data_IF_283118996327
#
_entry.id   IF_283118996327
#
_cell.length_a   1.000
_cell.length_b   1.000
_cell.length_c   1.000
_cell.angle_alpha   90.00
_cell.angle_beta   90.00
_cell.angle_gamma   90.00
#
_symmetry.space_group_name_H-M   'P 1'
#
loop_
_entity.id
_entity.type
_entity.pdbx_description
1 polymer ?
#
# COMPACT_ATOMS: atom_id res chain seq x y z
N UNK A 1 11.96 8.21 13.36
CA UNK A 1 11.33 7.61 12.40
C UNK A 1 11.72 6.58 12.02
N UNK A 2 11.44 4.90 11.80
CA UNK A 2 11.98 3.75 11.29
C UNK A 2 11.49 4.08 9.51
N UNK A 3 12.27 3.76 8.83
CA UNK A 3 12.47 3.34 7.22
C UNK A 3 12.88 2.43 6.98
N UNK A 4 11.55 1.52 6.28
CA UNK A 4 12.48 0.68 5.28
C UNK A 4 12.28 0.77 3.70
N UNK A 5 13.40 0.98 2.90
CA UNK A 5 12.97 1.08 1.38
C UNK A 5 14.22 0.09 0.69
N UNK A 6 13.73 -0.55 -0.58
CA UNK A 6 13.99 -1.18 -1.98
C UNK A 6 14.39 -0.27 -2.86
N UNK A 7 13.55 0.86 -2.60
CA UNK A 7 13.58 1.94 -3.69
C UNK A 7 14.79 2.55 -3.59
N UNK A 8 15.97 2.61 -4.54
CA UNK A 8 17.64 3.09 -4.37
C UNK A 8 17.52 4.60 -3.25
N UNK A 9 16.76 5.13 -3.78
CA UNK A 9 16.76 6.34 -2.96
C UNK A 9 15.07 7.07 -2.05
N UNK A 10 15.67 6.73 -1.00
CA UNK A 10 14.44 7.05 -0.07
C UNK A 10 13.51 8.11 -0.50
N UNK A 11 12.07 7.75 -0.87
CA UNK A 11 11.57 9.09 -0.88
C UNK A 11 11.15 9.37 -2.36
N UNK A 12 11.93 8.63 -3.34
CA UNK A 12 11.74 8.84 -4.76
C UNK A 12 11.82 7.35 -5.30
N UNK A 13 10.73 7.51 -6.69
CA UNK A 13 10.19 6.74 -7.41
C UNK A 13 11.34 6.72 -7.94
N UNK A 14 11.77 4.95 -8.20
CA UNK A 14 12.35 4.32 -9.34
C UNK A 14 12.79 4.64 -10.48
N UNK A 15 13.47 4.75 -11.53
CA UNK A 15 13.95 5.40 -12.47
C UNK A 15 12.51 4.51 -13.29
N UNK A 16 12.09 5.24 -14.24
CA UNK A 16 11.55 4.36 -15.05
C UNK A 16 12.61 4.04 -16.43
N UNK A 17 12.41 2.99 -17.05
CA UNK A 17 13.64 3.07 -18.23
C UNK A 17 12.68 3.05 -19.21
N UNK A 18 12.92 3.09 -20.72
CA UNK A 18 12.36 3.15 -21.56
C UNK A 18 11.55 2.26 -21.99
N UNK A 19 10.33 1.77 -22.55
CA UNK A 19 9.59 0.65 -22.80
C UNK A 19 9.08 0.59 -21.32
N UNK A 20 8.90 0.55 -20.48
CA UNK A 20 8.55 0.28 -19.09
C UNK A 20 7.08 1.60 -18.36
N UNK A 21 6.09 0.86 -17.75
CA UNK A 21 5.60 1.96 -17.01
C UNK A 21 6.08 1.77 -15.99
N UNK A 22 5.60 2.74 -15.01
CA UNK A 22 5.66 2.91 -13.41
C UNK A 22 4.59 3.33 -12.12
N UNK A 23 4.20 2.43 -11.65
CA UNK A 23 2.77 2.30 -11.49
C UNK A 23 3.52 2.59 -9.27
N UNK A 24 2.69 3.10 -8.90
CA UNK A 24 3.11 3.28 -7.57
C UNK A 24 1.56 2.74 -6.80
N UNK A 25 2.03 2.25 -5.48
CA UNK A 25 0.44 1.83 -5.09
C UNK A 25 0.86 2.62 -3.51
N UNK A 26 0.15 3.51 -3.15
CA UNK A 26 0.09 3.88 -1.41
C UNK A 26 -1.15 3.39 -0.52
N UNK A 27 -0.44 3.18 0.55
CA UNK A 27 -0.90 2.98 1.80
C UNK A 27 -1.08 3.52 3.38
N UNK A 28 -1.88 4.44 3.70
CA UNK A 28 -1.62 4.45 5.11
C UNK A 28 -2.44 4.12 6.32
N UNK A 29 -2.01 3.40 7.48
CA UNK A 29 -2.34 2.95 8.74
C UNK A 29 -2.30 4.09 9.50
N UNK A 30 -3.64 4.09 10.01
CA UNK A 30 -4.17 5.41 11.12
C UNK A 30 -4.94 4.51 12.50
N UNK A 31 -4.73 4.89 13.71
CA UNK A 31 -5.95 4.72 14.31
C UNK A 31 -7.07 4.90 14.60
N UNK A 32 -7.84 4.37 14.79
CA UNK A 32 -9.69 4.78 14.58
C UNK A 32 -10.10 5.15 15.60
N UNK A 33 -10.53 6.32 15.75
CA UNK A 33 -11.04 6.96 17.14
C UNK A 33 -12.14 7.50 16.77
N UNK A 34 -13.59 6.78 16.66
CA UNK A 34 -15.12 7.65 16.25
C UNK A 34 -15.60 7.83 17.22
N UNK A 35 -15.12 8.25 18.38
CA UNK A 35 -15.35 9.30 19.25
C UNK A 35 -15.31 10.60 19.34
N UNK A 36 -14.20 11.03 18.56
CA UNK A 36 -13.67 12.05 18.13
C UNK A 36 -13.42 12.48 16.66
N UNK A 37 -14.41 13.83 15.93
CA UNK A 37 -13.94 14.01 14.89
C UNK A 37 -12.94 14.08 14.64
N UNK A 38 -12.45 13.76 13.30
CA UNK A 38 -10.52 13.88 13.13
C UNK A 38 -9.55 13.21 14.02
N UNK A 39 -9.69 12.62 15.17
CA UNK A 39 -9.21 11.95 15.96
C UNK A 39 -8.62 10.96 15.31
N UNK A 40 -8.30 10.26 14.58
CA UNK A 40 -7.50 9.59 13.61
C UNK A 40 -6.41 9.88 13.65
N UNK A 41 -5.10 9.33 13.66
CA UNK A 41 -3.37 9.66 13.97
C UNK A 41 -3.29 8.15 13.01
N UNK A 42 -2.53 8.78 11.80
CA UNK A 42 -1.35 8.10 10.90
C UNK A 42 -0.45 7.68 11.68
N UNK A 43 0.11 6.54 11.58
CA UNK A 43 1.41 6.00 12.38
C UNK A 43 2.74 5.24 11.29
N UNK A 44 1.46 4.75 10.15
CA UNK A 44 2.68 4.07 9.02
C UNK A 44 1.74 4.66 7.54
N UNK A 45 2.73 4.33 6.83
CA UNK A 45 2.42 4.29 5.62
C UNK A 45 3.94 3.57 4.60
N UNK A 46 3.07 3.46 3.47
CA UNK A 46 4.04 2.99 2.27
C UNK A 46 3.82 2.95 1.16
N UNK A 47 5.12 2.96 0.07
CA UNK A 47 4.71 3.18 -1.50
C UNK A 47 5.49 2.08 -1.60
N UNK A 48 4.46 1.62 -2.34
CA UNK A 48 4.97 -0.22 -3.29
C UNK A 48 5.04 0.74 -5.04
N UNK A 49 6.16 0.08 -5.68
CA UNK A 49 6.45 0.14 -6.88
C UNK A 49 6.88 -0.82 -8.06
N UNK A 50 5.70 -0.69 -8.97
CA UNK A 50 5.62 -1.92 -9.99
C UNK A 50 6.49 -1.12 -11.00
N UNK A 51 7.60 -1.59 -11.80
CA UNK A 51 8.10 -1.70 -13.03
C UNK A 51 7.52 -2.80 -13.82
N UNK A 52 6.54 -2.34 -14.71
CA UNK A 52 6.39 -2.84 -15.96
C UNK A 52 6.22 -2.84 -17.38
N UNK A 53 6.69 -3.45 -18.39
CA UNK A 53 6.99 -3.13 -19.63
C UNK A 53 5.82 -2.88 -20.36
N UNK A 54 5.54 -1.65 -20.98
CA UNK A 54 4.67 -1.19 -21.99
C UNK A 54 3.79 -2.13 -22.67
N UNK A 55 4.54 -3.48 -22.99
CA UNK A 55 3.63 -4.39 -23.87
C UNK A 55 3.22 -5.41 -23.75
N UNK A 56 3.76 -6.01 -22.00
CA UNK A 56 2.82 -6.94 -21.20
C UNK A 56 1.30 -6.81 -21.12
N UNK A 57 0.91 -8.27 -21.91
CA UNK A 57 -0.59 -8.42 -21.36
C UNK A 57 -0.36 -9.72 -20.37
N UNK A 58 0.38 -10.11 -20.53
CA UNK A 58 0.76 -10.77 -19.55
C UNK A 58 2.55 -10.72 -18.12
N UNK A 59 2.00 -11.18 -17.28
CA UNK A 59 2.84 -10.85 -15.97
C UNK A 59 3.32 -12.12 -15.53
N UNK A 60 4.72 -12.09 -15.28
CA UNK A 60 5.58 -13.56 -15.13
C UNK A 60 6.85 -13.03 -14.24
N UNK A 61 7.28 -11.96 -14.15
CA UNK A 61 8.46 -11.17 -13.72
C UNK A 61 8.22 -9.92 -12.86
N UNK A 62 8.30 -9.80 -11.71
CA UNK A 62 7.80 -8.43 -11.43
C UNK A 62 8.78 -7.91 -10.38
N UNK A 63 8.60 -6.60 -11.04
CA UNK A 63 9.86 -5.99 -10.54
C UNK A 63 9.30 -4.92 -9.73
N UNK A 64 9.58 -5.15 -7.95
CA UNK A 64 8.70 -4.95 -7.21
C UNK A 64 9.86 -4.00 -6.12
N UNK A 65 10.00 -2.57 -5.95
CA UNK A 65 10.36 -1.75 -5.04
C UNK A 65 9.29 -1.18 -3.77
N UNK A 66 9.89 -0.90 -2.60
CA UNK A 66 8.99 -0.35 -1.89
C UNK A 66 9.52 0.63 -0.88
N UNK A 67 9.39 1.86 -0.32
CA UNK A 67 9.34 2.77 0.69
C UNK A 67 8.53 2.48 1.83
N UNK A 68 8.73 2.03 2.99
CA UNK A 68 8.00 2.43 4.07
C UNK A 68 8.26 3.34 5.33
N UNK A 69 7.68 3.75 5.90
CA UNK A 69 7.58 4.62 7.40
C UNK A 69 7.02 4.26 8.20
N UNK A 70 7.58 4.26 9.42
CA UNK A 70 7.09 4.03 10.86
C UNK A 70 7.53 5.04 11.95
N UNK A 71 5.98 5.27 12.68
CA UNK A 71 6.60 6.46 14.13
C UNK A 71 7.09 5.49 15.14
N UNK A 72 8.52 6.02 15.48
CA UNK A 72 8.84 5.15 16.42
C UNK A 72 8.01 5.74 18.26
N UNK A 73 8.00 7.56 17.58
CA UNK A 73 6.81 8.10 19.01
C UNK A 73 6.04 9.08 18.63
N UNK A 74 5.08 9.22 19.29
CA UNK A 74 3.86 9.87 18.70
C UNK A 74 4.04 11.30 18.00
N UNK A 75 5.00 11.90 18.62
CA UNK A 75 6.05 13.51 18.15
C UNK A 75 6.05 13.11 16.92
N UNK A 76 6.46 11.71 16.11
CA UNK A 76 6.68 11.83 14.77
C UNK A 76 5.85 12.00 13.26
N UNK A 77 4.66 11.73 14.57
CA UNK A 77 3.30 12.11 13.18
C UNK A 77 3.38 12.89 12.41
N UNK A 78 3.97 14.32 12.48
CA UNK A 78 4.04 15.56 11.94
C UNK A 78 5.35 15.35 10.87
N UNK A 79 6.23 14.87 10.99
CA UNK A 79 7.03 14.49 10.11
C UNK A 79 6.88 13.13 8.69
N UNK A 80 6.05 12.17 9.43
CA UNK A 80 5.63 10.92 8.59
C UNK A 80 4.15 11.42 7.42
N UNK A 81 3.24 12.38 8.08
CA UNK A 81 2.83 13.27 7.29
C UNK A 81 3.27 13.95 6.33
N UNK A 82 4.42 14.66 6.77
CA UNK A 82 4.91 15.40 5.35
C UNK A 82 5.91 14.57 4.58
N UNK A 83 6.55 13.43 5.07
CA UNK A 83 7.20 12.78 3.96
C UNK A 83 5.71 11.81 3.11
N UNK A 84 5.21 11.42 3.69
CA UNK A 84 3.58 10.95 2.89
C UNK A 84 3.52 11.82 1.98
N UNK A 85 3.12 13.32 2.14
CA UNK A 85 2.74 14.31 1.25
C UNK A 85 4.02 14.75 0.37
N UNK A 86 4.90 14.34 0.49
CA UNK A 86 5.83 14.55 -0.68
C UNK A 86 6.14 13.43 -1.23
N UNK A 87 6.13 12.39 -1.01
CA UNK A 87 6.29 10.93 -2.01
C UNK A 87 5.05 10.81 -2.90
N UNK A 88 3.59 11.32 -1.98
CA UNK A 88 2.56 10.79 -2.94
C UNK A 88 2.35 12.11 -3.80
N UNK A 89 2.91 13.46 -3.85
CA UNK A 89 3.56 14.33 -4.99
C UNK A 89 4.43 13.86 -5.86
N UNK A 90 5.31 13.08 -5.71
CA UNK A 90 6.25 12.85 -6.47
C UNK A 90 5.83 11.50 -7.65
N UNK A 91 4.86 10.40 -6.66
CA UNK A 91 4.23 9.78 -7.16
C UNK A 91 3.41 10.30 -8.25
N UNK A 92 2.06 11.20 -8.06
CA UNK A 92 1.69 12.18 -8.93
C UNK A 92 2.46 12.65 -10.08
N UNK A 93 3.89 13.26 -9.98
CA UNK A 93 4.61 13.65 -10.79
C UNK A 93 5.55 12.83 -12.00
N UNK A 94 5.69 11.35 -11.30
CA UNK A 94 6.68 10.75 -11.99
C UNK A 94 6.27 9.40 -12.13
N UNK A 95 5.12 9.09 -11.94
CA UNK A 95 4.48 7.74 -12.54
C UNK A 95 3.23 8.03 -13.32
N UNK A 96 3.00 6.79 -13.95
CA UNK A 96 1.81 6.47 -14.87
C UNK A 96 0.68 6.21 -14.07
N UNK A 97 0.77 5.80 -12.79
CA UNK A 97 -0.68 4.88 -12.29
C UNK A 97 0.01 5.47 -10.98
N UNK A 98 -1.04 6.03 -9.59
CA UNK A 98 -1.17 6.12 -8.46
C UNK A 98 -1.93 4.96 -8.27
N UNK A 99 -1.65 4.01 -7.63
CA UNK A 99 -2.92 3.32 -6.95
C UNK A 99 -3.24 3.53 -5.19
N UNK A 100 -4.34 2.84 -4.62
CA UNK A 100 -4.45 2.87 -3.41
C UNK A 100 -6.22 2.57 -3.26
N UNK A 101 -6.23 1.73 -1.62
CA UNK A 101 -7.24 1.33 -2.06
C UNK A 101 -8.06 2.22 -0.86
N UNK A 102 -9.04 2.51 -1.04
CA UNK A 102 -9.55 4.12 -0.24
C UNK A 102 -8.84 4.77 0.04
N UNK A 103 -8.29 5.45 -1.17
CA UNK A 103 -7.00 6.75 -1.06
C UNK A 103 -7.54 7.75 -0.43
N UNK A 104 -9.34 8.07 -0.73
CA UNK A 104 -9.61 9.18 -0.07
C UNK A 104 -9.81 9.19 1.42
N UNK A 105 -9.74 8.08 2.20
CA UNK A 105 -9.70 8.06 3.27
C UNK A 105 -8.22 8.76 4.13
N UNK A 106 -7.13 7.74 3.26
CA UNK A 106 -5.93 8.23 3.64
C UNK A 106 -5.32 9.41 3.65
N UNK A 107 -5.17 10.12 2.19
CA UNK A 107 -5.56 11.35 1.98
C UNK A 107 -6.11 12.78 2.95
N UNK A 108 -8.08 12.01 3.56
CA UNK A 108 -8.62 12.97 4.80
C UNK A 108 -8.08 13.13 5.38
N UNK A 109 -7.33 11.74 6.08
CA UNK A 109 -6.84 11.40 7.31
C UNK A 109 -4.99 12.52 7.52
N UNK A 110 -4.37 12.52 6.76
CA UNK A 110 -3.37 12.84 6.28
C UNK A 110 -3.37 14.20 6.37
N UNK A 111 -4.06 14.81 5.43
CA UNK A 111 -5.03 16.09 6.06
C UNK A 111 -5.30 16.79 7.13
N UNK A 112 -6.19 16.23 7.35
CA UNK A 112 -6.81 16.69 8.69
C UNK A 112 -5.68 16.32 9.70
N UNK A 113 -4.54 15.62 9.74
CA UNK A 113 -3.42 15.63 10.61
C UNK A 113 -2.38 17.07 10.69
N UNK A 114 -2.37 16.54 9.11
CA UNK A 114 -1.57 18.45 8.55
C UNK A 114 -1.78 19.44 8.91
N UNK A 115 -2.73 19.88 9.51
CA UNK A 115 -3.75 21.03 9.96
C UNK A 115 -3.14 21.43 11.24
N UNK A 116 -3.03 20.37 12.05
CA UNK A 116 -2.61 20.67 13.65
C UNK A 116 -1.57 20.18 14.03
N UNK A 117 -0.27 19.90 12.72
CA UNK A 117 0.97 19.46 12.90
C UNK A 117 1.99 20.88 12.29
N UNK A 118 3.00 21.38 13.16
CA UNK A 118 3.61 22.45 12.59
C UNK A 118 4.30 22.06 10.97
N UNK A 119 5.22 20.99 11.70
CA UNK A 119 5.70 20.00 10.78
C UNK A 119 5.73 19.94 9.49
N UNK A 120 4.33 19.46 9.41
CA UNK A 120 3.34 19.23 8.18
C UNK A 120 2.50 20.31 7.50
N UNK A 121 2.99 21.73 8.17
CA UNK A 121 2.06 22.81 7.55
C UNK A 121 2.10 22.75 5.83
N UNK A 122 3.32 22.66 5.31
CA UNK A 122 4.03 22.90 3.93
C UNK A 122 3.14 21.90 2.95
N UNK A 123 2.94 20.38 3.58
CA UNK A 123 2.51 19.10 3.35
C UNK A 123 0.67 19.49 2.35
N UNK A 124 0.53 20.62 3.39
CA UNK A 124 -1.19 21.10 2.81
C UNK A 124 -1.48 21.48 2.01
N UNK A 125 -0.57 21.67 1.03
CA UNK A 125 -0.59 22.30 -0.29
C UNK A 125 -0.92 20.63 -1.44
N UNK A 126 0.78 20.09 -0.98
CA UNK A 126 0.68 19.01 -1.75
C UNK A 126 -0.41 17.54 -1.42
N UNK A 127 -1.52 17.97 0.12
CA UNK A 127 -2.10 16.78 0.02
C UNK A 127 -3.63 17.77 -0.66
N UNK A 128 -3.74 18.65 -0.32
CA UNK A 128 -5.04 19.30 -1.52
C UNK A 128 -5.01 18.98 -2.91
N UNK A 129 -3.98 19.53 -3.62
CA UNK A 129 -3.29 18.43 -4.70
C UNK A 129 -3.50 17.39 -4.95
N UNK A 130 -3.35 15.99 -4.41
CA UNK A 130 -3.77 14.72 -4.20
C UNK A 130 -5.02 14.58 -4.72
N UNK A 131 -5.70 15.41 -3.43
CA UNK A 131 -7.15 14.71 -3.24
C UNK A 131 -7.96 15.66 -4.29
N UNK A 132 -7.63 16.64 -4.92
CA UNK A 132 -8.16 17.46 -6.42
C UNK A 132 -7.84 16.06 -7.34
N UNK A 133 -6.84 15.62 -7.58
CA UNK A 133 -6.50 14.59 -8.57
C UNK A 133 -7.29 13.25 -8.37
N UNK A 134 -7.56 12.87 -6.75
CA UNK A 134 -8.25 11.92 -6.45
C UNK A 134 -9.61 12.29 -6.88
N UNK A 135 -10.46 13.45 -6.91
CA UNK A 135 -11.83 13.65 -7.04
C UNK A 135 -11.58 13.96 -8.79
N UNK A 136 -10.79 14.38 -9.71
CA UNK A 136 -10.70 14.66 -10.89
C UNK A 136 -10.05 13.00 -12.02
N UNK A 137 -10.28 12.11 -11.19
CA UNK A 137 -9.68 10.40 -11.19
C UNK A 137 -10.79 10.05 -12.46
N UNK A 138 -12.25 10.81 -12.06
CA UNK A 138 -13.32 10.22 -12.36
C UNK A 138 -13.69 10.43 -13.76
N UNK A 139 -12.77 11.20 -13.97
CA UNK A 139 -13.00 12.31 -15.90
C UNK A 139 -12.00 12.16 -16.79
N UNK A 140 -10.52 11.57 -16.09
CA UNK A 140 -9.30 11.54 -16.77
C UNK A 140 -9.35 10.42 -17.73
N UNK A 141 -9.15 10.65 -18.93
CA UNK A 141 -9.54 9.78 -20.08
C UNK A 141 -7.88 8.81 -20.11
N UNK A 142 -6.83 9.70 -20.03
CA UNK A 142 -5.36 9.08 -19.84
C UNK A 142 -4.55 10.24 -19.50
N UNK A 143 -2.92 9.65 -18.49
CA UNK A 143 -1.96 10.68 -18.27
C UNK A 143 -1.34 10.42 -17.66
N UNK A 144 0.40 10.99 -17.31
CA UNK A 144 0.77 10.43 -15.90
C UNK A 144 0.08 10.84 -14.51
N UNK A 145 0.50 10.31 -13.72
CA UNK A 145 -0.10 10.50 -12.46
C UNK A 145 -1.60 10.56 -12.16
N UNK A 146 -1.94 9.62 -13.50
CA UNK A 146 -3.50 9.00 -12.88
C UNK A 146 -3.70 8.26 -11.86
N UNK A 147 -4.76 8.20 -10.81
CA UNK A 147 -5.32 8.16 -9.74
C UNK A 147 -6.10 6.58 -9.78
N UNK A 148 -6.26 5.86 -9.12
CA UNK A 148 -6.57 4.40 -9.32
C UNK A 148 -7.10 4.26 -7.81
N UNK A 149 -8.09 4.32 -7.88
CA UNK A 149 -8.85 3.74 -6.09
C UNK A 149 -9.55 2.28 -6.16
N UNK A 150 -8.73 1.50 -6.02
CA UNK A 150 -9.25 0.12 -6.45
C UNK A 150 -10.70 -0.17 -5.88
N UNK A 151 -11.05 0.12 -4.66
CA UNK A 151 -12.28 0.33 -3.65
C UNK A 151 -13.52 0.78 -5.24
N UNK A 152 -13.48 1.82 -5.55
CA UNK A 152 -13.86 2.97 -6.35
C UNK A 152 -13.70 2.25 -8.10
N UNK A 153 -13.00 1.94 -8.61
CA UNK A 153 -12.44 1.48 -9.49
C UNK A 153 -12.71 0.85 -10.29
N UNK A 154 -12.52 -0.66 -9.52
CA UNK A 154 -11.86 -1.74 -9.96
C UNK A 154 -13.41 -2.54 -10.29
N UNK A 155 -14.44 -2.41 -10.80
CA UNK A 155 -16.16 -2.96 -10.57
C UNK A 155 -16.19 -3.83 -12.06
N UNK A 156 -15.38 -3.38 -13.20
CA UNK A 156 -15.58 -4.03 -14.48
C UNK A 156 -14.74 -5.46 -14.33
N UNK A 157 -14.07 -6.14 -13.06
CA UNK A 157 -13.15 -6.80 -12.69
C UNK A 157 -13.95 -7.80 -11.78
N UNK A 158 -14.73 -7.08 -11.07
CA UNK A 158 -15.17 -8.07 -9.88
C UNK A 158 -16.50 -8.93 -10.34
N UNK A 159 -16.79 -10.10 -9.73
CA UNK A 159 -18.20 -10.60 -9.11
C UNK A 159 -18.93 -10.60 -8.33
N UNK A 160 -17.98 -10.75 -6.89
CA UNK A 160 -19.07 -9.85 -6.15
C UNK A 160 -18.98 -8.95 -5.56
N UNK A 161 -19.69 -8.33 -4.54
CA UNK A 161 -20.51 -7.24 -3.86
C UNK A 161 -19.67 -6.53 -3.04
N UNK A 162 -18.91 -6.91 -2.55
CA UNK A 162 -17.68 -6.63 -1.19
C UNK A 162 -16.63 -5.78 -2.20
N UNK A 163 -16.33 -4.72 -1.59
CA UNK A 163 -15.47 -4.24 -1.56
C UNK A 163 -14.32 -3.74 -0.63
N UNK A 164 -13.87 -4.68 0.46
CA UNK A 164 -12.79 -4.85 1.32
C UNK A 164 -11.75 -5.45 0.39
N UNK A 165 -10.56 -4.80 -0.09
CA UNK A 165 -9.69 -4.82 -0.75
C UNK A 165 -8.94 -6.80 -0.51
N UNK A 166 -8.81 -7.10 0.81
CA UNK A 166 -9.42 -9.20 0.94
C UNK A 166 -10.38 -9.74 0.06
N UNK A 167 -11.14 -9.51 -0.10
CA UNK A 167 -12.48 -9.94 -0.54
C UNK A 167 -12.10 -9.68 -2.29
N UNK A 168 -12.13 -8.57 -2.85
CA UNK A 168 -10.94 -8.31 -4.17
C UNK A 168 -10.56 -9.18 -4.78
N UNK A 169 -9.67 -9.20 -4.08
CA UNK A 169 -8.31 -9.95 -3.92
C UNK A 169 -9.02 -11.49 -3.87
N UNK A 170 -9.60 -11.82 -3.01
CA UNK A 170 -9.77 -13.86 -3.53
C UNK A 170 -10.76 -13.74 -5.09
N UNK A 171 -11.82 -12.61 -5.25
CA UNK A 171 -12.21 -12.63 -6.46
C UNK A 171 -11.20 -12.57 -8.03
N UNK A 172 -10.50 -11.90 -7.40
CA UNK A 172 -9.27 -12.17 -8.66
C UNK A 172 -8.45 -13.50 -8.10
N UNK A 173 -8.34 -13.97 -7.57
CA UNK A 173 -7.59 -15.54 -7.67
C UNK A 173 -6.00 -14.88 -6.59
N UNK A 174 -5.92 -13.27 -5.79
CA UNK A 174 -4.61 -12.99 -5.35
C UNK A 174 -4.79 -13.66 -3.89
N UNK A 175 -3.81 -14.48 -3.46
CA UNK A 175 -3.89 -15.57 -1.96
C UNK A 175 -2.96 -13.81 -1.38
N UNK A 176 -3.91 -13.24 -0.38
CA UNK A 176 -3.57 -11.91 0.61
C UNK A 176 -3.24 -12.37 1.78
N UNK A 177 -3.67 -14.15 2.32
CA UNK A 177 -4.23 -14.47 3.61
C UNK A 177 -2.79 -13.74 4.63
N UNK A 178 -3.31 -12.99 6.07
CA UNK A 178 -3.11 -12.31 7.30
C UNK A 178 -3.12 -12.74 8.28
N UNK A 179 -1.86 -13.42 8.75
CA UNK A 179 -1.30 -14.27 9.77
C UNK A 179 -1.42 -13.33 11.28
N UNK A 180 -0.84 -11.60 10.33
CA UNK A 180 -0.38 -11.06 11.33
C UNK A 180 -1.79 -10.05 12.37
N UNK A 181 -2.71 -10.54 11.98
CA UNK A 181 -3.91 -10.28 13.07
C UNK A 181 -5.08 -11.27 14.09
N UNK A 182 -4.14 -12.49 13.70
CA UNK A 182 -4.67 -13.55 14.29
C UNK A 182 -4.66 -13.60 16.00
N UNK A 183 -5.75 -13.34 16.60
CA UNK A 183 -5.81 -13.14 18.12
C UNK A 183 -5.32 -11.68 18.93
N UNK A 184 -5.08 -10.76 17.78
CA UNK A 184 -4.74 -9.30 17.91
C UNK A 184 -5.66 -8.40 17.02
N UNK A 185 -5.76 -7.31 17.00
CA UNK A 185 -5.32 -6.18 16.39
C UNK A 185 -4.38 -4.84 16.17
N UNK A 186 -4.69 -4.32 14.84
CA UNK A 186 -3.66 -3.20 14.48
C UNK A 186 -3.49 -2.71 15.15
N UNK A 187 -4.47 -2.14 16.30
CA UNK A 187 -4.07 -0.75 17.24
C UNK A 187 -3.40 -1.39 18.46
N UNK A 188 -3.89 -2.66 18.76
CA UNK A 188 -3.17 -3.59 19.92
C UNK A 188 -1.63 -4.23 19.33
N UNK A 189 -1.33 -4.31 18.54
CA UNK A 189 0.41 -4.07 17.64
C UNK A 189 0.84 -2.86 17.82
N UNK A 190 0.18 -1.89 17.69
CA UNK A 190 1.01 -0.42 17.46
C UNK A 190 0.87 0.17 18.81
N UNK A 191 -0.31 -0.23 19.94
CA UNK A 191 0.73 -0.05 21.44
C UNK A 191 1.71 -0.25 21.99
N UNK A 192 1.62 -1.93 21.35
CA UNK A 192 2.42 -2.18 21.96
C UNK A 192 4.06 -2.20 21.03
N UNK A 193 3.67 -1.55 20.53
CA UNK A 193 5.11 -1.18 19.80
C UNK A 193 5.40 0.32 20.79
N UNK A 194 4.56 1.22 20.81
CA UNK A 194 4.31 2.40 21.55
C UNK A 194 4.76 2.43 22.93
N UNK A 195 4.05 1.29 23.84
CA UNK A 195 4.26 1.04 25.45
C UNK A 195 5.28 0.28 25.60
N UNK A 196 6.08 -0.82 24.97
CA UNK A 196 6.55 -1.38 24.95
C UNK A 196 8.44 -1.67 24.12
N UNK A 197 7.99 -0.95 23.04
CA UNK A 197 9.03 -0.89 21.99
C UNK A 197 8.87 -2.28 21.41
N UNK A 198 7.91 -2.96 21.25
CA UNK A 198 7.94 -4.55 20.77
C UNK A 198 8.19 -4.54 19.54
N UNK A 199 9.60 -5.13 19.10
CA UNK A 199 10.33 -4.60 17.35
C UNK A 199 8.88 -5.88 16.63
N UNK A 200 8.54 -6.86 17.22
CA UNK A 200 7.89 -7.77 16.36
C UNK A 200 6.17 -7.34 15.80
N UNK A 201 5.57 -6.55 16.89
CA UNK A 201 4.71 -5.58 16.39
C UNK A 201 4.69 -4.81 15.88
N UNK A 202 5.45 -3.85 15.50
CA UNK A 202 6.00 -2.89 14.46
C UNK A 202 5.79 -3.69 13.04
N UNK A 203 7.35 -4.94 13.04
CA UNK A 203 7.68 -5.19 11.94
C UNK A 203 6.02 -6.29 11.36
N UNK A 204 5.26 -6.18 12.02
CA UNK A 204 4.01 -7.20 11.47
C UNK A 204 3.19 -6.17 10.80
N UNK A 205 3.32 -4.77 11.68
CA UNK A 205 2.24 -3.89 10.75
C UNK A 205 3.11 -3.50 9.60
N UNK A 206 4.31 -3.24 9.31
CA UNK A 206 5.12 -2.97 8.21
C UNK A 206 4.79 -3.80 7.00
N UNK A 207 5.04 -5.26 7.62
CA UNK A 207 4.41 -5.85 6.55
C UNK A 207 2.69 -6.10 6.23
N UNK A 208 2.51 -5.75 7.08
CA UNK A 208 0.68 -5.93 6.42
C UNK A 208 0.71 -4.64 5.44
N UNK A 209 1.02 -3.53 5.84
CA UNK A 209 0.81 -2.31 5.19
C UNK A 209 1.74 -2.41 3.59
N UNK A 210 2.52 -3.01 3.94
CA UNK A 210 3.50 -3.69 2.35
C UNK A 210 2.70 -4.46 1.59
N UNK A 211 1.77 -5.20 2.17
CA UNK A 211 0.91 -6.48 1.45
C UNK A 211 0.07 -5.32 0.74
N UNK A 212 -1.13 -4.71 1.95
CA UNK A 212 -2.29 -3.78 1.54
C UNK A 212 -1.35 -2.98 -0.12
N UNK A 213 -0.69 -2.28 0.35
CA UNK A 213 -0.40 -1.55 -1.17
C UNK A 213 0.19 -2.14 -2.06
N UNK A 214 1.01 -3.58 -2.36
CA UNK A 214 0.86 -4.53 -3.66
C UNK A 214 -0.53 -4.92 -3.97
N UNK A 215 -0.84 -5.41 -3.15
CA UNK A 215 -1.95 -6.33 -3.01
C UNK A 215 -3.53 -5.29 -4.38
N UNK A 216 -3.33 -3.63 -3.47
CA UNK A 216 -3.95 -3.37 -4.28
C UNK A 216 -3.37 -2.41 -5.66
N UNK A 217 -1.88 -2.60 -5.81
CA UNK A 217 -1.07 -2.38 -7.06
C UNK A 217 -1.62 -3.57 -7.97
N UNK A 218 -1.78 -4.73 -7.28
CA UNK A 218 -2.08 -5.89 -8.40
C UNK A 218 -3.43 -6.12 -8.45
N UNK A 219 -3.92 -5.25 -7.89
CA UNK A 219 -5.39 -5.19 -8.22
C UNK A 219 -5.86 -4.27 -9.41
N UNK A 220 -5.50 -3.29 -9.60
CA UNK A 220 -5.28 -2.04 -10.32
C UNK A 220 -4.74 -2.43 -11.65
N UNK A 221 -3.37 -3.67 -11.86
CA UNK A 221 -3.29 -3.81 -12.99
C UNK A 221 -3.93 -4.65 -13.59
N UNK A 222 -5.02 -5.67 -12.96
CA UNK A 222 -5.96 -6.53 -13.11
C UNK A 222 -6.94 -5.74 -14.04
N UNK A 223 -7.49 -5.00 -13.05
CA UNK A 223 -8.67 -4.05 -13.70
C UNK A 223 -8.45 -3.17 -15.15
N UNK A 224 -6.92 -3.29 -15.20
CA UNK A 224 -6.26 -2.33 -16.48
C UNK A 224 -6.11 -3.11 -17.29
N UNK A 225 -5.69 -4.04 -17.20
CA UNK A 225 -6.05 -5.20 -18.20
C UNK A 225 -4.86 -6.05 -18.57
N UNK A 226 -3.95 -6.07 -17.42
CA UNK A 226 -2.85 -7.17 -17.04
C UNK A 226 -3.07 -8.04 -16.65
N UNK A 227 -2.66 -9.57 -17.15
CA UNK A 227 -3.01 -10.64 -16.44
C UNK A 227 -2.20 -11.29 -16.12
N UNK A 228 -2.00 -12.05 -14.58
CA UNK A 228 -0.43 -12.73 -14.15
C UNK A 228 -0.85 -13.80 -14.77
N UNK A 229 0.44 -14.98 -14.78
CA UNK A 229 0.36 -16.00 -15.38
C UNK A 229 -0.53 -17.16 -14.87
N UNK A 230 -0.41 -17.30 -13.44
CA UNK A 230 -0.98 -17.93 -12.39
C UNK A 230 -1.67 -17.47 -11.48
N UNK A 231 -2.17 -18.17 -10.62
CA UNK A 231 -2.58 -17.64 -9.28
C UNK A 231 -1.32 -16.84 -8.62
N UNK A 232 -1.86 -15.68 -7.70
CA UNK A 232 -0.26 -15.23 -7.35
C UNK A 232 -0.44 -15.03 -6.29
N UNK A 233 0.01 -15.91 -5.03
CA UNK A 233 0.59 -15.56 -3.79
C UNK A 233 1.19 -13.97 -3.54
N UNK A 234 0.45 -13.16 -3.44
CA UNK A 234 0.80 -11.91 -2.89
C UNK A 234 2.33 -12.07 -1.88
N UNK A 235 1.95 -12.66 -0.82
CA UNK A 235 2.63 -13.09 0.65
C UNK A 235 4.67 -13.96 -0.20
N UNK A 236 4.46 -14.55 -1.17
CA UNK A 236 5.67 -14.74 -2.37
C UNK A 236 6.23 -13.55 -2.55
N UNK A 237 5.63 -12.82 -3.19
CA UNK A 237 5.97 -11.62 -3.98
C UNK A 237 6.40 -10.63 -3.03
N UNK A 238 5.77 -10.67 -1.76
CA UNK A 238 6.37 -9.78 -0.94
C UNK A 238 7.87 -10.20 -0.28
N UNK A 239 7.73 -11.66 0.65
CA UNK A 239 9.08 -11.94 1.03
C UNK A 239 9.70 -12.08 -0.03
N UNK A 240 9.94 -12.37 -0.96
CA UNK A 240 11.08 -12.04 -2.14
C UNK A 240 11.82 -10.91 -2.46
N UNK A 241 11.32 -9.76 -1.43
CA UNK A 241 11.79 -8.34 -1.49
C UNK A 241 12.19 -7.64 -0.10
N UNK A 242 11.34 -8.41 0.81
CA UNK A 242 11.97 -7.99 1.98
C UNK A 242 13.47 -8.12 2.57
N UNK A 243 13.85 -6.80 3.34
CA UNK A 243 15.29 -7.23 3.39
C UNK A 243 15.45 -8.24 4.95
N UNK A 244 16.39 -8.76 5.06
CA UNK A 244 16.66 -9.82 5.98
C UNK A 244 16.85 -9.43 7.69
N UNK A 245 16.32 -7.72 7.38
CA UNK A 245 15.88 -7.63 9.06
C UNK A 245 14.88 -6.89 9.37
N UNK A 246 13.42 -7.55 7.87
CA UNK A 246 12.62 -7.33 8.74
C UNK A 246 12.37 -9.58 9.63
N UNK A 247 12.20 -9.50 10.72
CA UNK A 247 12.63 -10.81 10.89
C UNK A 247 11.32 -11.66 10.74
N UNK A 248 10.30 -10.49 11.41
CA UNK A 248 8.60 -11.44 11.37
C UNK A 248 8.53 -11.81 9.53
N UNK A 249 8.98 -11.67 8.83
CA UNK A 249 9.22 -12.78 7.51
C UNK A 249 10.12 -13.81 7.60
N UNK A 250 10.62 -14.23 8.23
CA UNK A 250 11.12 -15.55 9.05
C UNK A 250 10.43 -16.17 9.97
N UNK A 251 9.41 -15.57 10.55
CA UNK A 251 8.54 -16.09 11.55
C UNK A 251 7.67 -17.24 10.81
N UNK A 252 8.04 -18.72 11.35
CA UNK A 252 7.17 -19.88 10.79
C UNK A 252 5.31 -19.82 10.77
N UNK A 253 4.85 -18.63 11.30
CA UNK A 253 3.51 -18.50 11.00
C UNK A 253 3.49 -17.77 9.88
N UNK A 254 4.78 -16.46 9.00
CA UNK A 254 4.76 -16.16 7.53
C UNK A 254 5.34 -16.83 7.04
N UNK A 255 5.98 -17.76 7.68
CA UNK A 255 6.78 -18.84 6.19
C UNK A 255 5.59 -20.03 5.46
N UNK A 256 4.71 -20.42 6.48
CA UNK A 256 3.45 -21.01 6.17
C UNK A 256 2.64 -20.35 5.11
N UNK A 257 2.96 -19.46 5.01
CA UNK A 257 2.02 -18.56 4.10
C UNK A 257 2.91 -18.69 2.73
N UNK A 258 4.38 -19.26 2.36
CA UNK A 258 5.64 -19.48 1.10
C UNK A 258 5.30 -20.73 0.26
N UNK A 259 4.62 -22.01 1.14
CA UNK A 259 4.62 -23.17 0.91
C UNK A 259 3.01 -23.44 0.31
N UNK A 260 2.04 -22.55 0.01
CA UNK A 260 0.69 -23.12 -0.60
C UNK A 260 0.98 -22.46 -1.50
N UNK A 261 0.82 -23.68 -2.71
CA UNK A 261 0.22 -23.72 -4.23
C UNK A 261 -0.83 -24.34 -4.26
N UNK A 262 -2.19 -23.47 -3.48
CA UNK A 262 -3.30 -23.73 -4.19
C UNK A 262 -4.30 -22.87 -3.11
N UNK A 263 -5.17 -22.27 -3.45
CA UNK A 263 -6.60 -21.91 -2.39
C UNK A 263 -7.99 -22.63 -2.83
N UNK A 264 -7.49 -23.05 -1.32
CA UNK A 264 -8.72 -23.98 -1.03
C UNK A 264 -10.38 -23.23 -1.42
N UNK A 265 -10.75 -23.95 -2.40
CA UNK A 265 -12.43 -23.70 -2.79
C UNK A 265 -12.91 -22.97 -4.50
N UNK A 266 -11.82 -23.63 -5.12
CA UNK A 266 -11.59 -23.22 -6.68
C UNK A 266 -11.70 -24.87 -7.16
N UNK A 267 -12.88 -25.82 -8.29
CA UNK A 267 -12.83 -26.67 -8.36
C UNK A 267 -12.35 -26.46 -10.00
N UNK A 268 -11.92 -27.13 -10.39
CA UNK A 268 -10.15 -27.27 -11.43
C UNK A 268 -11.44 -27.52 -12.92
N UNK A 269 -11.52 -26.49 -13.39
CA UNK A 269 -12.33 -26.77 -14.92
C UNK A 269 -11.11 -26.96 -15.92
#
# INVERSE_FOLDING_TARGET
MITTSTAGRTGAPPARPAGFRLLASVDVEWTKNYKIKNGNVPFCYSVVYLQLPTTLDIVDTWQISYTSHYVETPAETGHLVAAAAADIRRCLEQTDLVVGHQLSSDLAVLRATAAVHHEAREAQADLDAARAAWHARRTRIQGSGQIFDTRYDSDSVLTGSSRRLVDVCGDLGLDVTQPELRGTSMTALHRRWLDSGEPSARERITVLNLRHSLSAALVALIATGARPTTETNVNQLLAAHLPPTITWARDPAFTALLTTAAIPGRPQS
#
